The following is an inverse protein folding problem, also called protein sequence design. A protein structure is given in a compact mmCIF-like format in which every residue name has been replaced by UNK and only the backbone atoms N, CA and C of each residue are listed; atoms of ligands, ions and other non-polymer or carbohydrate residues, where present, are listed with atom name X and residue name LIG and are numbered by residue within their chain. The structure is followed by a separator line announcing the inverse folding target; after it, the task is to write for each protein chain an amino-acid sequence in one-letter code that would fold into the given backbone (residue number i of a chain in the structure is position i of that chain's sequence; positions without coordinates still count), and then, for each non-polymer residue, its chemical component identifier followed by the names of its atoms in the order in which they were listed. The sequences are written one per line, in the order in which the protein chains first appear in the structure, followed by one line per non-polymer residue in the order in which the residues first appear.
data_IF_416691744425
#
_entry.id   IF_416691744425
#
_cell.length_a   1.000
_cell.length_b   1.000
_cell.length_c   1.000
_cell.angle_alpha   90.00
_cell.angle_beta   90.00
_cell.angle_gamma   90.00
#
_symmetry.space_group_name_H-M   'P 1'
#
loop_
_entity.id
_entity.type
_entity.pdbx_description
1 polymer ?
#
# COMPACT_ATOMS: atom_id res chain seq x y z
N UNK A 1 19.28 10.62 53.12
CA UNK A 1 19.27 10.05 51.83
C UNK A 1 17.79 10.72 51.14
N UNK A 2 17.70 11.39 50.45
CA UNK A 2 16.43 12.15 49.63
C UNK A 2 16.55 11.07 48.55
N UNK A 3 15.75 9.90 47.96
CA UNK A 3 16.11 9.51 46.38
C UNK A 3 14.95 10.40 45.57
N UNK A 4 15.91 10.87 44.91
CA UNK A 4 15.07 11.73 43.94
C UNK A 4 14.65 10.80 42.56
N UNK A 5 13.23 10.86 42.85
CA UNK A 5 12.05 10.12 42.11
C UNK A 5 11.90 11.06 40.82
N UNK A 6 12.41 12.29 40.32
CA UNK A 6 12.51 13.15 39.04
C UNK A 6 13.73 12.63 38.58
N UNK A 7 14.93 11.70 39.07
CA UNK A 7 16.30 11.30 38.17
C UNK A 7 15.60 9.89 37.41
N UNK A 8 14.17 9.27 38.05
CA UNK A 8 13.61 7.87 37.55
C UNK A 8 12.50 8.12 36.38
N UNK A 9 12.05 9.14 36.05
CA UNK A 9 11.40 9.12 34.34
C UNK A 9 12.42 8.99 33.46
N UNK A 10 11.91 8.65 32.39
CA UNK A 10 12.57 8.28 31.06
C UNK A 10 11.99 9.37 29.98
N UNK A 11 11.82 10.66 30.85
CA UNK A 11 11.17 11.84 30.04
C UNK A 11 11.84 13.16 29.70
N UNK A 12 12.92 12.77 28.73
CA UNK A 12 13.36 13.32 27.36
C UNK A 12 13.05 12.64 26.19
N UNK A 13 12.74 11.64 25.86
CA UNK A 13 12.65 11.04 24.37
C UNK A 13 11.55 11.84 23.48
N UNK A 14 10.60 12.44 23.87
CA UNK A 14 9.32 13.23 23.85
C UNK A 14 9.38 14.75 23.52
N UNK A 15 10.02 15.51 24.47
CA UNK A 15 9.12 16.73 24.86
C UNK A 15 9.29 17.64 23.83
N UNK A 16 10.09 17.54 22.57
CA UNK A 16 9.92 18.28 21.30
C UNK A 16 8.79 17.87 20.40
N UNK A 17 8.12 16.62 20.65
CA UNK A 17 6.74 16.35 19.56
C UNK A 17 6.30 17.03 20.60
N UNK A 18 6.09 17.20 21.53
CA UNK A 18 4.67 17.69 22.27
C UNK A 18 5.02 19.05 22.53
N UNK A 19 5.69 19.69 22.04
CA UNK A 19 6.47 21.22 21.86
C UNK A 19 6.17 21.80 20.20
N UNK A 20 6.39 21.04 19.52
CA UNK A 20 5.34 20.95 18.17
C UNK A 20 4.06 20.79 17.77
N UNK A 21 3.66 20.16 18.25
CA UNK A 21 2.10 19.75 18.47
C UNK A 21 1.21 20.83 18.58
N UNK A 22 1.55 21.58 20.02
CA UNK A 22 1.18 22.97 20.75
C UNK A 22 1.72 23.84 20.11
N UNK A 23 2.86 24.10 19.54
CA UNK A 23 3.09 25.03 18.17
C UNK A 23 2.63 25.06 17.00
N UNK A 24 2.70 24.24 16.33
CA UNK A 24 1.56 23.83 15.30
C UNK A 24 0.53 23.47 15.49
N UNK A 25 -0.38 23.73 16.82
CA UNK A 25 -1.53 23.95 17.61
C UNK A 25 -1.72 25.76 17.16
N UNK A 26 -0.84 26.19 17.82
CA UNK A 26 -0.41 27.89 17.76
C UNK A 26 -0.01 29.05 16.36
N UNK A 27 -0.55 27.95 15.55
CA UNK A 27 0.12 28.97 13.79
C UNK A 27 -1.48 28.87 13.68
N UNK A 28 -1.58 30.68 13.63
CA UNK A 28 -3.19 31.00 12.75
C UNK A 28 -2.93 30.74 11.09
N UNK A 29 -3.37 29.29 11.06
CA UNK A 29 -3.97 29.22 9.75
C UNK A 29 -5.47 29.48 9.94
N UNK A 30 -5.27 30.96 8.52
CA UNK A 30 -6.13 31.61 8.48
C UNK A 30 -7.10 30.64 7.65
N UNK A 31 -7.90 29.94 8.59
CA UNK A 31 -9.49 29.02 7.83
C UNK A 31 -10.02 30.06 7.51
N UNK A 32 -10.88 30.21 6.75
CA UNK A 32 -12.08 31.50 6.04
C UNK A 32 -13.13 30.27 6.90
N UNK A 33 -13.68 30.51 8.11
CA UNK A 33 -14.81 29.45 9.15
C UNK A 33 -15.91 30.15 7.98
N UNK A 34 -16.57 29.13 7.45
CA UNK A 34 -18.22 29.48 7.44
C UNK A 34 -18.21 28.02 8.15
N UNK A 35 -19.88 28.32 9.13
CA UNK A 35 -20.20 27.23 10.04
C UNK A 35 -21.18 26.43 9.25
N UNK A 36 -21.01 25.15 9.21
CA UNK A 36 -21.22 23.86 8.70
C UNK A 36 -22.00 22.66 10.14
N UNK A 37 -22.90 23.25 10.33
CA UNK A 37 -23.58 22.47 11.91
C UNK A 37 -23.33 20.91 11.44
N UNK A 38 -23.21 20.21 12.45
CA UNK A 38 -23.65 18.64 12.54
C UNK A 38 -23.21 17.69 11.40
N UNK A 39 -22.54 16.36 12.19
CA UNK A 39 -22.30 15.35 11.68
C UNK A 39 -20.77 15.08 10.70
N UNK A 40 -21.18 13.51 10.50
CA UNK A 40 -19.97 13.10 9.48
C UNK A 40 -18.11 13.40 9.56
N UNK A 41 -17.66 12.29 10.10
CA UNK A 41 -16.52 11.89 9.87
C UNK A 41 -15.85 12.44 8.60
N UNK A 42 -14.30 13.17 9.43
CA UNK A 42 -14.07 14.48 8.23
C UNK A 42 -14.32 13.56 6.62
N UNK A 43 -14.87 14.64 5.75
CA UNK A 43 -14.85 14.11 4.57
C UNK A 43 -13.33 13.65 3.39
N UNK A 44 -12.56 14.59 3.64
CA UNK A 44 -10.92 14.12 3.26
C UNK A 44 -10.88 12.96 3.57
N UNK A 45 -10.80 12.51 4.75
CA UNK A 45 -10.74 11.18 5.16
C UNK A 45 -11.07 9.80 4.68
N UNK A 46 -12.66 10.79 4.39
CA UNK A 46 -13.94 9.94 3.75
C UNK A 46 -13.29 9.51 2.05
N UNK A 47 -12.85 10.45 1.59
CA UNK A 47 -12.59 10.98 0.49
C UNK A 47 -11.02 9.87 0.10
N UNK A 48 -10.37 10.04 1.15
CA UNK A 48 -8.72 9.00 0.53
C UNK A 48 -9.15 7.40 0.66
N UNK A 49 -10.34 7.47 1.05
CA UNK A 49 -10.86 6.12 1.38
C UNK A 49 -11.63 5.59 0.45
N UNK A 50 -12.63 6.32 -0.28
CA UNK A 50 -13.63 6.49 -1.49
C UNK A 50 -12.18 6.48 -2.50
N UNK A 51 -10.79 7.33 -2.98
CA UNK A 51 -9.99 7.45 -3.93
C UNK A 51 -9.08 5.63 -3.61
N UNK A 52 -8.82 4.97 -2.47
CA UNK A 52 -8.33 3.93 -2.40
C UNK A 52 -9.46 2.84 -3.22
N UNK A 53 -10.96 2.81 -2.90
CA UNK A 53 -11.89 2.45 -3.38
C UNK A 53 -11.74 2.40 -4.65
N UNK A 54 -12.20 3.92 -5.34
CA UNK A 54 -12.61 4.26 -6.48
C UNK A 54 -10.83 3.66 -7.62
N UNK A 55 -9.86 4.09 -6.64
CA UNK A 55 -8.53 3.42 -7.54
C UNK A 55 -8.92 1.54 -7.87
N UNK A 56 -9.32 0.87 -6.81
CA UNK A 56 -9.78 -0.52 -7.25
C UNK A 56 -10.70 -0.63 -7.84
N UNK A 57 -11.76 -0.01 -8.30
CA UNK A 57 -12.62 0.57 -9.11
C UNK A 57 -12.54 0.77 -10.55
N UNK A 58 -11.14 1.46 -10.70
CA UNK A 58 -10.47 2.20 -11.70
C UNK A 58 -9.77 1.37 -12.49
N UNK A 59 -9.06 0.12 -11.77
CA UNK A 59 -8.36 -0.46 -12.28
C UNK A 59 -9.52 -1.67 -13.22
N UNK A 60 -10.62 -1.71 -12.79
CA UNK A 60 -11.66 -2.55 -13.50
C UNK A 60 -11.66 -1.68 -14.96
N UNK A 61 -11.17 -0.33 -15.14
CA UNK A 61 -11.73 0.55 -15.89
C UNK A 61 -10.50 0.58 -17.51
N UNK A 62 -9.61 -0.41 -17.48
CA UNK A 62 -8.34 -0.25 -18.33
C UNK A 62 -9.05 -1.19 -19.77
N UNK A 63 -10.46 -1.47 -19.91
CA UNK A 63 -10.78 -2.17 -20.70
C UNK A 63 -10.83 -3.41 -21.44
N UNK A 64 -11.41 -4.28 -19.86
CA UNK A 64 -11.41 -5.50 -20.16
C UNK A 64 -12.38 -6.03 -19.62
N UNK A 65 -13.49 -6.82 -20.89
CA UNK A 65 -15.06 -7.14 -20.13
C UNK A 65 -14.99 -8.26 -19.11
N UNK A 66 -15.78 -7.50 -17.83
CA UNK A 66 -15.83 -8.02 -16.57
C UNK A 66 -17.21 -9.06 -16.61
N UNK A 67 -16.51 -10.55 -17.29
CA UNK A 67 -18.17 -11.16 -17.01
C UNK A 67 -17.67 -12.68 -16.46
N UNK A 68 -16.75 -13.35 -15.95
CA UNK A 68 -16.46 -14.31 -15.06
C UNK A 68 -15.15 -14.12 -14.07
N UNK A 69 -14.87 -13.21 -12.89
CA UNK A 69 -13.93 -13.38 -12.17
C UNK A 69 -14.50 -13.42 -10.82
N UNK A 70 -14.51 -15.04 -10.10
CA UNK A 70 -14.64 -14.94 -8.75
C UNK A 70 -13.80 -13.91 -8.17
N UNK A 71 -14.35 -13.01 -6.91
CA UNK A 71 -14.63 -12.49 -5.86
C UNK A 71 -13.40 -12.63 -5.13
N UNK A 72 -11.86 -12.71 -5.08
CA UNK A 72 -11.17 -12.69 -4.29
C UNK A 72 -11.44 -12.15 -3.14
N UNK A 73 -11.09 -12.67 -1.62
CA UNK A 73 -11.72 -11.43 -0.75
C UNK A 73 -10.18 -10.86 -0.81
N UNK A 74 -10.09 -9.58 -1.24
CA UNK A 74 -8.73 -8.81 -1.23
C UNK A 74 -8.17 -8.36 0.06
N UNK A 75 -9.53 -8.47 1.18
CA UNK A 75 -8.67 -8.47 2.35
C UNK A 75 -9.58 -9.05 3.56
N UNK A 76 -8.36 -9.69 3.80
CA UNK A 76 -9.20 -10.29 5.69
C UNK A 76 -8.72 -9.04 6.68
N UNK A 77 -10.24 -8.61 7.91
CA UNK A 77 -9.84 -7.54 8.91
C UNK A 77 -8.89 -7.93 9.14
N UNK A 78 -7.31 -7.19 10.35
CA UNK A 78 -6.50 -7.13 10.78
C UNK A 78 -5.39 -7.34 10.17
N UNK A 79 -5.41 -7.38 8.41
CA UNK A 79 -3.81 -7.39 7.95
C UNK A 79 -3.32 -6.59 7.55
N UNK A 80 -1.83 -6.19 7.65
CA UNK A 80 -1.18 -5.54 7.11
C UNK A 80 -1.50 -4.81 6.02
N UNK A 81 -1.22 -4.06 4.82
CA UNK A 81 -1.63 -3.26 4.14
C UNK A 81 -0.41 -2.44 3.50
N UNK A 82 0.54 -3.34 3.12
CA UNK A 82 1.75 -2.02 2.78
C UNK A 82 1.99 -1.39 1.55
N UNK A 83 3.07 -0.35 1.82
CA UNK A 83 2.27 0.30 0.78
C UNK A 83 3.27 -0.05 -0.82
N UNK A 84 2.03 0.42 -1.54
CA UNK A 84 2.82 0.26 -3.02
C UNK A 84 3.03 1.20 -4.28
N UNK A 85 3.92 0.79 -4.82
CA UNK A 85 4.42 1.82 -6.38
C UNK A 85 4.15 0.78 -7.55
N UNK A 86 3.32 1.30 -8.04
CA UNK A 86 3.41 0.72 -9.71
C UNK A 86 4.04 2.13 -10.68
N UNK A 87 4.80 1.23 -11.30
CA UNK A 87 5.24 2.52 -12.64
C UNK A 87 4.86 1.29 -13.91
N UNK A 88 4.66 1.89 -15.16
CA UNK A 88 4.79 1.50 -16.50
C UNK A 88 5.70 2.31 -17.23
N UNK A 89 6.68 1.47 -17.93
CA UNK A 89 7.13 2.12 -19.44
C UNK A 89 6.65 1.81 -20.22
N UNK A 90 7.55 1.84 -21.20
CA UNK A 90 7.02 1.78 -22.63
C UNK A 90 7.70 0.06 -23.11
N UNK A 91 8.19 -0.52 -21.90
CA UNK A 91 8.82 -1.97 -22.25
C UNK A 91 8.58 -2.62 -20.87
N UNK A 92 8.05 -2.21 -19.77
CA UNK A 92 8.16 -2.66 -18.12
C UNK A 92 7.28 -2.32 -17.40
N UNK A 93 6.56 -3.50 -16.95
CA UNK A 93 5.78 -2.59 -15.38
C UNK A 93 7.18 -3.01 -13.93
N UNK A 94 6.78 -1.97 -13.31
CA UNK A 94 7.45 -1.85 -12.09
C UNK A 94 6.56 -2.22 -11.01
N UNK A 95 6.84 -3.28 -9.99
CA UNK A 95 6.11 -2.74 -8.84
C UNK A 95 6.95 -3.01 -7.73
N UNK A 96 7.02 -2.00 -6.64
CA UNK A 96 7.73 -1.72 -5.42
C UNK A 96 6.28 -2.23 -3.95
N UNK A 97 7.16 -3.28 -3.64
CA UNK A 97 6.36 -3.16 -1.93
C UNK A 97 7.15 -3.10 -1.12
N UNK A 98 6.31 -1.85 0.12
CA UNK A 98 7.25 -1.52 1.38
C UNK A 98 7.21 -2.59 2.42
N UNK A 99 7.82 -3.47 2.76
CA UNK A 99 8.00 -4.36 3.86
C UNK A 99 9.06 -4.32 5.12
N UNK A 100 9.61 -3.62 5.54
CA UNK A 100 10.53 -3.73 6.66
C UNK A 100 10.54 -4.00 7.54
N UNK A 101 11.73 -4.76 8.03
CA UNK A 101 11.73 -5.86 8.95
C UNK A 101 10.95 -7.52 8.74
N UNK A 102 10.86 -7.86 7.59
CA UNK A 102 10.60 -8.76 6.70
C UNK A 102 11.83 -9.50 6.28
N UNK A 103 11.71 -11.02 6.58
CA UNK A 103 13.36 -11.45 5.97
C UNK A 103 12.31 -11.99 4.71
N UNK A 104 13.56 -12.37 3.59
CA UNK A 104 12.87 -12.45 2.19
C UNK A 104 12.42 -14.04 2.46
N UNK A 105 12.38 -15.28 2.99
CA UNK A 105 12.14 -16.62 3.08
C UNK A 105 10.44 -16.24 3.99
N UNK A 106 10.05 -15.04 4.49
CA UNK A 106 9.04 -14.74 4.91
C UNK A 106 8.22 -14.25 3.94
N UNK A 107 8.57 -13.87 2.81
CA UNK A 107 7.60 -13.19 1.87
C UNK A 107 7.41 -14.71 0.64
N UNK A 108 5.96 -14.73 0.50
CA UNK A 108 5.86 -15.60 -0.80
C UNK A 108 4.94 -14.88 -1.70
N UNK A 109 5.59 -14.98 -3.41
CA UNK A 109 5.08 -13.95 -4.44
C UNK A 109 4.12 -15.53 -5.21
N UNK A 110 2.88 -15.62 -5.67
CA UNK A 110 2.36 -16.36 -6.19
C UNK A 110 1.61 -15.70 -7.67
N UNK A 111 1.44 -16.32 -8.49
CA UNK A 111 0.42 -15.40 -9.52
C UNK A 111 -0.43 -16.84 -10.34
N UNK A 112 -1.70 -16.50 -9.94
CA UNK A 112 -2.72 -17.13 -10.41
C UNK A 112 -3.78 -16.54 -11.36
N UNK A 113 -4.24 -16.90 -12.68
CA UNK A 113 -5.20 -16.34 -13.45
C UNK A 113 -5.00 -14.74 -13.45
N UNK A 114 -3.86 -14.32 -13.63
CA UNK A 114 -3.49 -12.89 -14.15
C UNK A 114 -3.15 -11.75 -13.02
N UNK A 115 -3.52 -12.54 -11.73
CA UNK A 115 -3.52 -12.06 -10.39
C UNK A 115 -2.10 -12.52 -9.78
N UNK A 116 -1.42 -11.13 -9.17
CA UNK A 116 0.14 -10.96 -8.77
C UNK A 116 -0.48 -11.19 -7.18
N UNK A 117 -0.05 -12.19 -6.15
CA UNK A 117 -0.22 -12.07 -5.22
C UNK A 117 0.68 -12.19 -3.95
N UNK A 118 0.91 -11.16 -3.20
CA UNK A 118 2.27 -10.91 -2.55
C UNK A 118 1.75 -10.87 -1.12
N UNK A 119 2.24 -12.25 -0.47
CA UNK A 119 1.93 -12.21 1.44
C UNK A 119 3.07 -12.65 2.05
N UNK A 120 3.02 -12.33 3.23
CA UNK A 120 4.17 -12.46 4.55
C UNK A 120 3.74 -12.57 5.72
N UNK A 121 4.88 -12.24 6.42
CA UNK A 121 4.78 -12.24 8.07
C UNK A 121 5.32 -10.92 8.23
N UNK A 122 5.42 -10.38 8.78
CA UNK A 122 6.13 -9.20 9.80
C UNK A 122 5.97 -9.62 10.98
N UNK A 123 6.72 -10.05 11.62
CA UNK A 123 6.95 -10.60 13.36
C UNK A 123 7.57 -9.49 14.51
N UNK A 124 6.94 -9.41 15.46
CA UNK A 124 7.46 -8.87 16.34
C UNK A 124 8.20 -10.21 16.92
N UNK A 125 9.91 -9.02 17.46
CA UNK A 125 11.11 -10.07 18.10
C UNK A 125 10.26 -10.12 19.17
N UNK A 126 9.83 -11.20 20.13
CA UNK A 126 9.43 -11.17 21.39
C UNK A 126 10.85 -11.20 22.06
N UNK A 127 11.50 -9.93 22.48
CA UNK A 127 12.56 -9.52 23.54
C UNK A 127 11.94 -10.38 24.86
N UNK A 128 12.93 -11.29 25.42
CA UNK A 128 12.79 -11.91 26.83
C UNK A 128 12.94 -10.65 27.79
N UNK A 129 11.94 -10.17 27.97
CA UNK A 129 11.50 -9.28 29.68
C UNK A 129 12.78 -9.24 30.28
N UNK A 130 13.88 -8.20 29.56
CA UNK A 130 14.67 -7.28 30.07
C UNK A 130 14.80 -5.81 29.92
N UNK A 131 13.93 -4.82 30.49
CA UNK A 131 13.51 -3.89 30.17
C UNK A 131 11.74 -3.86 29.10
N UNK A 132 11.24 -2.71 29.55
CA UNK A 132 9.42 -2.79 28.92
C UNK A 132 9.75 -1.82 27.72
N UNK A 133 8.68 -1.70 27.35
CA UNK A 133 8.88 -1.40 25.53
C UNK A 133 8.17 0.46 26.29
N UNK A 134 8.80 1.78 25.82
CA UNK A 134 8.43 2.34 26.31
C UNK A 134 7.13 3.33 25.35
N UNK A 135 7.35 2.58 24.04
CA UNK A 135 6.35 3.37 23.05
C UNK A 135 6.62 2.21 22.03
N UNK A 136 5.86 1.65 21.44
CA UNK A 136 5.67 0.63 20.28
C UNK A 136 4.96 1.30 19.43
N UNK A 137 5.16 1.41 18.16
CA UNK A 137 4.13 2.07 16.97
C UNK A 137 4.63 1.29 15.55
N UNK A 138 5.35 0.69 15.37
CA UNK A 138 5.72 -0.24 14.56
C UNK A 138 4.82 -1.34 14.26
N UNK A 139 3.88 -1.64 13.24
CA UNK A 139 2.86 -2.22 13.14
C UNK A 139 3.66 -4.41 12.77
N UNK A 140 2.28 -4.99 13.61
CA UNK A 140 3.12 -6.42 13.00
C UNK A 140 2.05 -7.47 12.76
N UNK A 141 2.15 -8.35 11.88
CA UNK A 141 1.12 -9.24 11.85
C UNK A 141 1.56 -9.89 10.17
N UNK A 142 0.05 -10.55 10.07
CA UNK A 142 0.50 -10.71 8.38
C UNK A 142 -0.08 -10.21 7.66
N UNK A 143 0.25 -9.88 6.43
CA UNK A 143 0.09 -8.87 5.34
C UNK A 143 -0.09 -9.91 3.82
N UNK A 144 -1.30 -8.80 2.88
CA UNK A 144 -1.21 -9.32 1.42
C UNK A 144 -1.51 -8.19 0.73
N UNK A 145 -1.30 -8.58 -0.71
CA UNK A 145 -1.41 -7.51 -1.89
C UNK A 145 -1.41 -8.24 -2.98
N UNK A 146 -2.87 -7.88 -3.63
CA UNK A 146 -3.17 -8.41 -4.50
C UNK A 146 -2.90 -7.82 -5.95
N UNK A 147 -2.79 -8.13 -6.87
CA UNK A 147 -2.66 -7.18 -8.20
C UNK A 147 -2.96 -7.59 -9.42
N UNK A 148 -4.11 -6.84 -9.71
CA UNK A 148 -4.14 -7.84 -11.55
C UNK A 148 -3.79 -7.17 -12.07
N UNK A 149 -2.79 -7.79 -13.07
CA UNK A 149 -1.75 -7.79 -14.36
C UNK A 149 -2.62 -7.33 -15.76
N UNK A 150 -1.51 -6.45 -16.43
CA UNK A 150 -2.35 -6.51 -17.49
C UNK A 150 -1.92 -7.23 -18.17
N UNK A 151 -3.12 -6.88 -19.43
CA UNK A 151 -3.04 -7.94 -20.52
C UNK A 151 -2.34 -8.71 -21.30
N UNK A 152 -1.00 -7.59 -21.70
CA UNK A 152 -0.01 -7.20 -22.14
C UNK A 152 0.84 -7.57 -20.96
N UNK A 153 1.14 -7.87 -20.01
CA UNK A 153 2.20 -8.45 -19.15
C UNK A 153 2.52 -9.79 -19.52
N UNK A 154 4.09 -9.78 -19.38
CA UNK A 154 4.67 -10.84 -20.26
C UNK A 154 4.91 -11.58 -18.63
N UNK A 155 4.17 -12.81 -18.35
CA UNK A 155 4.55 -13.37 -16.78
C UNK A 155 6.04 -13.91 -17.20
N UNK A 156 5.80 -15.24 -18.09
CA UNK A 156 7.31 -15.63 -18.37
C UNK A 156 8.47 -14.73 -17.74
N UNK A 157 8.41 -13.40 -18.12
CA UNK A 157 9.48 -12.35 -17.74
C UNK A 157 9.64 -11.97 -16.25
N UNK A 158 8.75 -12.25 -15.02
CA UNK A 158 8.15 -11.57 -13.82
C UNK A 158 9.51 -11.79 -13.29
N UNK A 159 10.51 -10.96 -12.88
CA UNK A 159 11.71 -11.36 -11.67
C UNK A 159 11.08 -10.09 -10.52
N UNK A 160 11.77 -10.90 -9.30
CA UNK A 160 11.82 -10.47 -8.19
C UNK A 160 13.24 -10.03 -6.90
N UNK A 161 13.55 -8.95 -6.75
CA UNK A 161 14.28 -8.72 -5.83
C UNK A 161 14.16 -7.66 -4.70
N UNK A 162 14.10 -8.58 -3.52
CA UNK A 162 14.00 -7.75 -2.08
C UNK A 162 15.24 -6.82 -1.85
N UNK A 163 15.47 -5.76 -1.04
CA UNK A 163 16.40 -5.31 -0.91
C UNK A 163 15.86 -4.05 0.04
N UNK A 164 16.93 -3.76 1.02
CA UNK A 164 16.17 -2.62 1.94
C UNK A 164 14.85 -2.32 2.37
N UNK A 165 14.18 -3.47 2.51
CA UNK A 165 12.87 -3.82 3.30
C UNK A 165 11.88 -3.47 2.06
N UNK A 166 12.34 -3.19 0.65
CA UNK A 166 11.54 -3.20 -0.49
C UNK A 166 11.59 -4.06 -1.74
N UNK A 167 10.40 -4.97 -1.39
CA UNK A 167 10.18 -6.29 -2.94
C UNK A 167 10.11 -5.03 -4.34
N UNK A 168 11.05 -5.46 -4.97
CA UNK A 168 11.02 -4.96 -6.55
C UNK A 168 10.34 -6.10 -7.14
N UNK A 169 9.90 -6.27 -7.75
CA UNK A 169 8.85 -6.90 -8.75
C UNK A 169 8.91 -6.21 -10.71
N UNK A 170 9.15 -6.91 -11.19
CA UNK A 170 9.58 -6.05 -12.65
C UNK A 170 9.14 -7.32 -13.81
N UNK A 171 8.55 -6.83 -14.51
CA UNK A 171 7.94 -8.05 -16.23
C UNK A 171 8.35 -6.82 -17.19
N UNK A 172 8.11 -7.39 -18.29
CA UNK A 172 8.33 -6.64 -19.52
C UNK A 172 6.74 -6.84 -20.05
N UNK A 173 6.81 -5.93 -20.86
CA UNK A 173 5.64 -6.21 -21.99
C UNK A 173 5.43 -6.89 -23.02
N UNK A 174 4.64 -7.73 -23.66
CA UNK A 174 4.56 -8.33 -24.73
C UNK A 174 4.63 -7.34 -26.15
N UNK A 175 5.20 -8.05 -26.54
CA UNK A 175 5.87 -7.60 -27.70
C UNK A 175 3.72 -7.03 -28.01
N UNK A 176 3.48 -5.65 -28.70
CA UNK A 176 1.88 -5.67 -29.17
C UNK A 176 2.00 -6.60 -30.98
N UNK A 177 1.35 -7.57 -30.84
CA UNK A 177 1.06 -7.97 -32.00
C UNK A 177 0.43 -7.10 -32.59
N UNK A 178 0.88 -6.59 -34.17
CA UNK A 178 0.39 -5.85 -34.79
C UNK A 178 -0.84 -4.99 -34.76
N UNK A 179 -1.23 -3.88 -34.74
CA UNK A 179 -2.50 -3.67 -34.89
C UNK A 179 -3.29 -4.31 -36.11
N UNK A 180 -4.30 -5.09 -35.31
CA UNK A 180 -5.33 -5.63 -36.81
C UNK A 180 -5.83 -4.65 -37.61
N UNK A 181 -5.37 -4.04 -38.71
CA UNK A 181 -5.68 -2.81 -39.35
C UNK A 181 -7.11 -3.38 -39.84
N UNK A 182 -8.25 -1.77 -38.93
CA UNK A 182 -9.22 -1.81 -39.19
C UNK A 182 -9.71 -2.25 -40.93
N UNK A 183 -10.08 -3.13 -41.09
CA UNK A 183 -10.57 -3.65 -42.55
C UNK A 183 -11.73 -2.67 -42.76
N UNK A 184 -12.19 -2.12 -43.70
CA UNK A 184 -13.04 -1.46 -44.21
C UNK A 184 -13.71 -2.62 -44.75
N UNK A 185 -15.30 -2.34 -44.42
CA UNK A 185 -16.35 -3.08 -45.03
C UNK A 185 -17.18 -2.33 -45.60
N UNK A 186 -17.38 -2.63 -47.60
CA UNK A 186 -18.47 -2.10 -48.16
C UNK A 186 -19.39 -2.40 -47.97
N UNK A 187 -20.49 -1.11 -48.19
CA UNK A 187 -22.02 -1.60 -48.09
C UNK A 187 -22.14 -1.16 -49.67
N UNK A 188 -22.65 -2.75 -50.33
CA UNK A 188 -23.44 -2.62 -51.29
C UNK A 188 -24.96 -2.41 -51.16
N UNK A 189 -25.35 -1.10 -52.05
CA UNK A 189 -26.45 -0.92 -52.24
C UNK A 189 -27.08 -1.44 -53.65
#
# INVERSE_FOLDING_TARGET
MSFDLKKLAPWNWFKNEQEEQQAAASLPVQRNDQPVAGGAVSPILQLHREIDRLFDDAFRGFGFPTLAMPRWPAEWPGMLKPAVDIQETDTQYRIAVEVPGVEEKDIQITLDNDVLVVRGEKRQEQEKKEGGFHRIERSYGSFQRALNLPGDANQDSIKANFKNGVLTITMDKREASAPKQGRSIPINS
#
